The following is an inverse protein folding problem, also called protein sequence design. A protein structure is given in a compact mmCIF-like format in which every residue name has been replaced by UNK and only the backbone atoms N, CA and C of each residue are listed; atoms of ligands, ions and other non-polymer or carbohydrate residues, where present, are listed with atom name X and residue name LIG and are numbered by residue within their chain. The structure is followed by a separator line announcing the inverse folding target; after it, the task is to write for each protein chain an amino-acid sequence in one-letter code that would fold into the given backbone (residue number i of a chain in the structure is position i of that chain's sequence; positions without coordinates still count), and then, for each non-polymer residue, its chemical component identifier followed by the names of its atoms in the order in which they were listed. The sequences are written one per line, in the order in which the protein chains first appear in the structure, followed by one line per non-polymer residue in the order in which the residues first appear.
data_IF_273190068767
#
_entry.id   IF_273190068767
#
_cell.length_a   1.000
_cell.length_b   1.000
_cell.length_c   1.000
_cell.angle_alpha   90.00
_cell.angle_beta   90.00
_cell.angle_gamma   90.00
#
_symmetry.space_group_name_H-M   'P 1'
#
loop_
_entity.id
_entity.type
_entity.pdbx_description
1 polymer ?
#
# COMPACT_ATOMS: atom_id res chain seq x y z
N UNK A 1 -15.15 13.57 23.24
CA UNK A 1 -15.77 13.72 22.25
C UNK A 1 -15.03 13.58 21.40
N UNK A 2 -15.07 12.57 19.94
CA UNK A 2 -14.41 12.82 18.43
C UNK A 2 -14.78 13.86 18.25
N UNK A 3 -13.48 15.06 17.91
CA UNK A 3 -13.82 16.19 16.81
C UNK A 3 -14.44 15.58 15.84
N UNK A 4 -15.23 16.20 14.94
CA UNK A 4 -16.30 16.20 14.06
C UNK A 4 -14.54 16.28 12.86
N UNK A 5 -14.24 15.54 11.91
CA UNK A 5 -13.25 15.53 10.82
C UNK A 5 -11.88 14.94 11.16
N UNK A 6 -12.05 14.42 12.28
CA UNK A 6 -10.57 13.84 12.64
C UNK A 6 -10.41 12.71 12.63
N UNK A 7 -11.85 11.96 12.10
CA UNK A 7 -11.57 10.28 11.99
C UNK A 7 -10.21 10.03 10.46
N UNK A 8 -10.28 10.73 9.42
CA UNK A 8 -9.09 10.71 8.49
C UNK A 8 -7.99 11.16 9.00
N UNK A 9 -7.58 11.54 9.70
CA UNK A 9 -6.41 12.15 10.18
C UNK A 9 -5.80 11.15 11.15
N UNK A 10 -6.68 10.50 11.63
CA UNK A 10 -6.23 9.22 13.12
C UNK A 10 -6.24 8.12 11.73
N UNK A 11 -7.19 7.59 11.12
CA UNK A 11 -6.45 6.40 10.23
C UNK A 11 -5.54 6.34 9.93
N UNK A 12 -5.21 7.58 9.03
CA UNK A 12 -4.00 8.01 8.24
C UNK A 12 -3.10 7.91 9.32
N UNK A 13 -2.96 8.00 10.42
CA UNK A 13 -1.88 8.07 11.75
C UNK A 13 -1.94 6.37 11.86
N UNK A 14 -2.37 5.38 12.14
CA UNK A 14 -2.46 4.55 12.51
C UNK A 14 -1.82 3.76 11.57
N UNK A 15 -2.39 4.04 10.14
CA UNK A 15 -1.82 3.32 9.29
C UNK A 15 -0.16 3.37 8.94
N UNK A 16 0.21 4.56 9.00
CA UNK A 16 1.47 4.84 8.97
C UNK A 16 2.42 4.42 10.07
N UNK A 17 1.25 4.33 11.29
CA UNK A 17 2.36 4.08 12.35
C UNK A 17 2.74 2.44 12.18
N UNK A 18 1.18 2.08 11.44
CA UNK A 18 1.07 0.64 11.00
C UNK A 18 2.76 -0.07 10.47
N UNK A 19 2.96 0.77 9.28
CA UNK A 19 4.29 0.69 8.42
C UNK A 19 5.24 0.71 9.03
N UNK A 20 5.29 1.93 9.90
CA UNK A 20 6.88 2.06 10.69
C UNK A 20 6.91 1.11 11.21
N UNK A 21 5.81 0.11 12.15
CA UNK A 21 5.94 -0.80 13.37
C UNK A 21 6.59 -1.73 12.33
N UNK A 22 6.00 -2.58 11.58
CA UNK A 22 6.32 -3.55 10.45
C UNK A 22 8.00 -3.50 10.12
N UNK A 23 8.18 -1.83 9.64
CA UNK A 23 9.95 -1.58 9.30
C UNK A 23 10.68 -2.23 10.54
N UNK A 24 10.12 -1.31 12.27
CA UNK A 24 11.07 -1.49 13.17
C UNK A 24 11.63 -3.03 13.60
N UNK A 25 9.94 -3.73 13.63
CA UNK A 25 10.06 -5.18 14.83
C UNK A 25 9.57 -6.22 13.71
N UNK A 26 8.73 -5.68 12.51
CA UNK A 26 8.34 -6.98 11.46
C UNK A 26 6.88 -7.29 11.66
N UNK A 27 6.33 -7.81 10.96
CA UNK A 27 4.88 -8.36 11.16
C UNK A 27 4.28 -9.00 12.00
N UNK A 28 4.79 -10.00 12.34
CA UNK A 28 5.12 -10.84 13.29
C UNK A 28 5.34 -9.98 15.17
N UNK A 29 5.64 -9.57 15.18
CA UNK A 29 6.19 -8.55 16.58
C UNK A 29 5.42 -7.29 16.81
N UNK A 30 4.75 -7.05 15.41
CA UNK A 30 4.34 -5.94 15.13
C UNK A 30 2.85 -6.20 16.09
N UNK A 31 2.42 -5.12 16.96
CA UNK A 31 0.92 -5.23 18.21
C UNK A 31 0.11 -3.99 17.73
N UNK A 32 -0.91 -4.43 18.53
CA UNK A 32 -1.64 -3.19 18.67
C UNK A 32 -1.05 -1.83 19.83
N UNK A 33 -0.30 -2.71 21.02
CA UNK A 33 0.92 -1.90 22.06
C UNK A 33 1.25 -1.03 21.12
N UNK A 34 2.38 -1.58 20.36
CA UNK A 34 3.46 -1.12 19.07
C UNK A 34 3.06 0.27 18.75
N UNK A 35 2.17 -0.22 17.71
CA UNK A 35 1.19 0.55 16.85
C UNK A 35 0.61 1.77 17.48
N UNK A 36 -0.26 1.72 18.58
CA UNK A 36 -1.07 3.09 19.25
C UNK A 36 0.42 3.58 20.13
N UNK A 37 1.34 3.06 20.39
CA UNK A 37 2.55 4.27 20.95
C UNK A 37 3.12 4.61 19.78
N UNK A 38 3.52 4.33 18.62
CA UNK A 38 4.45 5.09 17.36
C UNK A 38 3.08 6.01 17.03
N UNK A 39 2.07 5.96 17.03
CA UNK A 39 0.80 7.08 16.56
C UNK A 39 0.44 7.80 17.56
N UNK A 40 1.23 7.77 18.92
CA UNK A 40 0.48 8.43 19.74
C UNK A 40 -0.84 8.70 20.31
N UNK A 41 -1.39 7.71 20.17
CA UNK A 41 -2.93 7.38 20.10
C UNK A 41 -3.28 6.10 21.33
N UNK A 42 -4.36 5.78 22.26
CA UNK A 42 -4.54 5.13 22.93
C UNK A 42 -5.20 3.71 22.23
N UNK A 43 -4.62 2.61 22.91
CA UNK A 43 -4.94 0.94 22.08
C UNK A 43 -6.38 1.06 21.57
N UNK A 44 -7.56 1.52 22.48
CA UNK A 44 -8.91 1.06 21.94
C UNK A 44 -9.19 1.92 20.88
N UNK A 45 -8.31 3.20 20.41
CA UNK A 45 -8.63 3.67 18.99
C UNK A 45 -8.37 2.94 17.97
N UNK A 46 -7.43 2.06 18.11
CA UNK A 46 -7.28 0.57 17.09
C UNK A 46 -8.76 0.01 16.83
N UNK A 47 -9.21 -0.35 17.68
CA UNK A 47 -10.62 -1.47 17.65
C UNK A 47 -11.75 -0.42 17.23
N UNK A 48 -11.62 0.77 17.49
CA UNK A 48 -12.75 1.96 17.42
C UNK A 48 -12.70 2.67 15.64
N UNK A 49 -11.54 2.25 15.18
CA UNK A 49 -11.42 2.53 13.84
C UNK A 49 -11.43 1.68 12.73
N UNK A 50 -10.98 0.85 12.95
CA UNK A 50 -10.02 -0.96 12.02
C UNK A 50 -11.24 -1.82 12.31
N UNK A 51 -11.59 -2.22 13.85
CA UNK A 51 -12.21 -3.53 14.29
C UNK A 51 -10.94 -4.39 15.34
N UNK A 52 -9.67 -3.96 14.81
CA UNK A 52 -8.13 -5.12 15.21
C UNK A 52 -6.86 -4.58 14.43
N UNK A 53 -6.32 -5.38 15.29
CA UNK A 53 -4.81 -5.29 14.29
C UNK A 53 -4.85 -5.61 13.04
N UNK A 54 -5.42 -6.97 12.70
CA UNK A 54 -5.50 -7.76 11.17
C UNK A 54 -6.27 -6.64 10.13
N UNK A 55 -7.26 -6.54 10.73
CA UNK A 55 -8.07 -5.27 9.86
C UNK A 55 -7.17 -4.15 9.30
N UNK A 56 -6.63 -3.48 10.67
CA UNK A 56 -5.32 -2.80 10.68
C UNK A 56 -4.28 -2.63 9.75
N UNK A 57 -3.78 -4.10 9.64
CA UNK A 57 -2.99 -4.54 8.58
C UNK A 57 -3.17 -4.63 7.27
N UNK A 58 -4.76 -5.18 7.10
CA UNK A 58 -5.38 -5.29 5.93
C UNK A 58 -5.57 -3.77 5.09
N UNK A 59 -5.76 -2.59 6.14
CA UNK A 59 -6.19 -1.31 5.63
C UNK A 59 -5.05 -0.74 5.14
N UNK A 60 -3.61 -0.99 5.45
CA UNK A 60 -2.67 -0.59 5.75
C UNK A 60 -2.01 -1.19 4.30
N UNK A 61 -1.97 -2.61 4.06
CA UNK A 61 -1.83 -2.91 2.37
C UNK A 61 -2.29 -1.96 1.56
N UNK A 62 -3.84 -2.41 1.91
CA UNK A 62 -4.60 -1.63 0.86
C UNK A 62 -4.14 0.00 0.15
N UNK A 63 -3.70 0.88 1.57
CA UNK A 63 -3.59 1.83 1.33
C UNK A 63 -2.24 2.43 0.20
N UNK A 64 -1.06 1.09 0.88
CA UNK A 64 0.10 1.17 -0.22
C UNK A 64 -0.12 0.88 -1.57
N UNK A 65 -1.11 -0.06 -1.93
CA UNK A 65 -1.61 -0.64 -2.99
C UNK A 65 -2.09 0.69 -3.92
N UNK A 66 -2.78 1.39 -3.03
CA UNK A 66 -3.87 2.67 -3.97
C UNK A 66 -2.78 3.32 -4.04
N UNK A 67 -2.18 4.15 -3.22
CA UNK A 67 -0.66 4.99 -3.63
C UNK A 67 0.45 4.57 -4.47
N UNK A 68 0.56 3.50 -4.40
CA UNK A 68 1.28 2.67 -5.48
C UNK A 68 0.19 3.09 -7.03
N UNK A 69 -1.03 2.61 -6.98
CA UNK A 69 -1.68 2.68 -8.12
C UNK A 69 -1.53 4.06 -8.79
N UNK A 70 -1.78 5.20 -7.73
CA UNK A 70 -2.02 6.82 -8.18
C UNK A 70 -0.95 7.30 -8.66
N UNK A 71 0.50 6.93 -7.67
CA UNK A 71 1.61 7.20 -8.47
C UNK A 71 2.21 6.86 -9.95
N UNK A 72 1.11 5.74 -10.24
CA UNK A 72 1.49 5.24 -11.66
C UNK A 72 1.04 5.44 -12.46
N UNK A 73 -0.51 5.75 -12.49
CA UNK A 73 -1.76 6.74 -12.96
C UNK A 73 -1.06 7.73 -13.34
N UNK A 74 -0.47 8.73 -12.31
CA UNK A 74 -0.57 10.09 -12.70
C UNK A 74 0.94 10.39 -13.69
N UNK A 75 1.84 9.45 -13.55
CA UNK A 75 3.08 9.38 -14.20
C UNK A 75 2.57 9.31 -15.81
N UNK A 76 1.73 7.81 -16.07
CA UNK A 76 1.29 7.56 -17.02
C UNK A 76 0.16 8.78 -17.76
N UNK A 77 -0.33 9.44 -17.20
CA UNK A 77 -1.20 10.54 -17.56
C UNK A 77 -0.39 11.38 -18.47
N UNK A 78 0.48 11.59 -17.47
CA UNK A 78 2.12 12.86 -18.21
C UNK A 78 2.48 12.30 -19.61
N UNK A 79 2.35 10.98 -19.82
CA UNK A 79 3.31 10.31 -20.69
C UNK A 79 2.17 10.79 -21.88
N UNK A 80 3.04 10.88 -23.29
CA UNK A 80 2.38 10.95 -24.44
C UNK A 80 2.32 9.61 -25.38
N UNK A 81 3.27 9.25 -25.82
CA UNK A 81 3.68 7.98 -26.37
C UNK A 81 3.64 6.80 -25.66
N UNK A 82 3.34 5.27 -26.49
CA UNK A 82 2.82 4.05 -25.73
C UNK A 82 4.30 3.54 -25.03
N UNK A 83 5.36 4.10 -25.71
CA UNK A 83 6.90 3.52 -25.25
C UNK A 83 7.28 4.23 -23.54
N UNK A 84 6.55 5.61 -23.75
CA UNK A 84 6.44 6.40 -22.62
C UNK A 84 5.56 6.09 -21.51
N UNK A 85 4.70 5.66 -21.67
CA UNK A 85 3.26 5.01 -21.26
C UNK A 85 4.28 3.70 -20.38
N UNK A 86 4.30 2.87 -21.05
CA UNK A 86 5.01 1.76 -20.74
C UNK A 86 6.32 2.34 -19.65
N UNK A 87 6.95 2.98 -19.84
CA UNK A 87 8.52 3.31 -18.84
C UNK A 87 7.79 4.16 -17.44
N UNK A 88 6.54 4.56 -17.71
CA UNK A 88 6.49 5.46 -16.60
C UNK A 88 5.82 4.41 -15.94
N UNK A 89 5.03 2.89 -16.06
CA UNK A 89 4.88 2.26 -15.27
C UNK A 89 5.67 1.70 -14.43
N UNK A 90 7.08 0.99 -15.50
CA UNK A 90 8.51 0.49 -14.49
C UNK A 90 8.90 2.16 -13.60
N UNK A 91 9.36 3.37 -14.07
CA UNK A 91 9.07 4.23 -13.39
C UNK A 91 8.33 4.03 -11.48
N UNK A 92 7.37 3.95 -12.09
CA UNK A 92 6.52 3.93 -11.14
C UNK A 92 6.57 3.07 -9.96
N UNK A 93 6.48 1.60 -10.10
CA UNK A 93 6.82 0.58 -9.29
C UNK A 93 8.18 0.81 -8.67
N UNK A 94 9.25 1.30 -9.66
CA UNK A 94 10.63 1.53 -8.78
C UNK A 94 11.11 2.50 -8.37
N UNK A 95 10.19 3.51 -7.97
CA UNK A 95 10.26 4.87 -7.72
C UNK A 95 11.56 5.10 -6.14
N UNK A 96 11.91 6.04 -6.20
CA UNK A 96 12.58 6.16 -4.63
C UNK A 96 11.98 5.72 -3.29
N UNK A 97 10.25 5.91 -3.13
CA UNK A 97 9.64 6.05 -2.40
C UNK A 97 9.32 4.14 -2.06
N UNK A 98 9.18 3.61 -3.47
CA UNK A 98 8.78 2.36 -3.79
C UNK A 98 10.31 1.32 -3.37
N UNK A 99 11.08 1.90 -3.32
CA UNK A 99 12.70 1.49 -3.05
C UNK A 99 13.01 1.46 -1.88
N UNK A 100 12.61 2.31 -0.85
CA UNK A 100 13.08 2.58 0.56
C UNK A 100 12.64 1.51 1.42
N UNK A 101 13.83 1.49 2.28
CA UNK A 101 13.95 0.31 3.51
C UNK A 101 12.56 -0.20 3.82
N UNK A 102 11.79 0.87 4.20
CA UNK A 102 10.64 0.97 4.81
C UNK A 102 9.68 0.14 3.85
N UNK A 103 9.35 0.64 2.92
CA UNK A 103 8.37 -0.09 1.65
C UNK A 103 8.78 -1.50 1.38
N UNK A 104 9.87 -1.24 1.09
CA UNK A 104 10.35 -2.86 0.84
C UNK A 104 10.03 -3.93 2.19
N UNK A 105 9.90 -3.43 2.88
CA UNK A 105 9.63 -4.29 4.00
C UNK A 105 8.48 -4.63 4.59
N UNK A 106 7.51 -3.62 4.15
CA UNK A 106 6.10 -3.73 4.06
C UNK A 106 5.89 -4.24 3.17
N UNK A 107 6.34 -4.41 1.76
CA UNK A 107 5.71 -4.83 0.55
C UNK A 107 6.39 -7.01 1.11
N UNK A 108 7.48 -6.73 1.27
CA UNK A 108 7.76 -8.61 1.43
C UNK A 108 6.51 -9.45 3.05
N UNK A 109 6.77 -8.13 3.64
CA UNK A 109 5.55 -8.87 4.76
C UNK A 109 3.91 -8.88 3.89
N UNK A 110 3.77 -7.94 3.41
CA UNK A 110 2.20 -8.21 2.82
C UNK A 110 2.75 -9.03 1.59
N UNK A 111 3.60 -10.17 0.94
CA UNK A 111 3.38 -10.80 0.23
C UNK A 111 3.49 -12.32 0.91
N UNK A 112 4.32 -12.05 1.76
CA UNK A 112 4.68 -13.29 3.05
C UNK A 112 2.69 -13.79 3.19
N UNK A 113 2.57 -13.06 4.17
CA UNK A 113 0.99 -12.94 4.63
C UNK A 113 0.27 -13.26 3.35
N UNK A 114 -0.08 -13.08 1.82
CA UNK A 114 -0.60 -13.36 1.22
C UNK A 114 -0.81 -14.44 0.67
N UNK A 115 0.25 -15.17 1.47
CA UNK A 115 0.25 -16.98 0.59
C UNK A 115 -0.82 -17.40 1.70
N UNK A 116 -1.28 -16.93 3.33
CA UNK A 116 -1.66 -17.72 3.96
C UNK A 116 -3.42 -16.54 4.24
N UNK A 117 -3.21 -15.60 3.79
CA UNK A 117 -4.47 -14.70 4.27
C UNK A 117 -5.10 -14.44 3.04
N UNK A 118 -6.59 -14.73 3.18
CA UNK A 118 -7.04 -14.61 1.53
C UNK A 118 -7.45 -13.56 0.97
N UNK A 119 -8.00 -12.26 2.41
CA UNK A 119 -8.34 -11.20 1.71
C UNK A 119 -6.85 -10.39 1.42
N UNK A 120 -5.68 -10.59 1.85
CA UNK A 120 -4.72 -9.94 1.21
C UNK A 120 -3.84 -10.53 -0.20
N UNK A 121 -4.61 -12.12 -0.29
CA UNK A 121 -4.06 -12.25 -1.73
C UNK A 121 -5.21 -11.87 -2.54
N UNK A 122 -6.18 -11.61 -2.26
CA UNK A 122 -7.15 -10.94 -3.04
C UNK A 122 -6.39 -9.49 -3.83
N UNK A 123 -5.84 -8.90 -2.67
CA UNK A 123 -5.32 -7.57 -2.74
C UNK A 123 -4.24 -8.02 -3.91
N UNK A 124 -3.56 -8.60 -3.50
CA UNK A 124 -2.27 -9.06 -4.21
C UNK A 124 -2.92 -8.95 -5.83
N UNK A 125 -3.55 -10.14 -5.62
CA UNK A 125 -4.22 -10.64 -7.19
C UNK A 125 -5.04 -9.38 -7.99
N UNK A 126 -5.29 -8.63 -7.47
CA UNK A 126 -6.03 -7.45 -8.01
C UNK A 126 -4.85 -6.47 -8.66
N UNK A 127 -3.76 -6.28 -7.81
CA UNK A 127 -2.63 -4.76 -8.57
C UNK A 127 -1.68 -5.76 -8.97
N UNK A 128 -1.67 -7.37 -9.45
CA UNK A 128 -0.97 -8.45 -10.34
C UNK A 128 -1.83 -7.86 -11.53
N UNK A 129 -3.45 -7.96 -11.72
CA UNK A 129 -3.97 -8.28 -12.63
C UNK A 129 -4.09 -6.91 -13.20
N UNK A 130 -3.79 -5.60 -12.35
CA UNK A 130 -4.08 -4.27 -13.07
C UNK A 130 -2.53 -3.79 -13.64
N UNK A 131 -1.36 -4.74 -12.74
CA UNK A 131 -0.09 -3.81 -13.25
C UNK A 131 -0.27 -5.06 -15.07
N UNK A 132 -0.31 -6.43 -15.26
CA UNK A 132 -0.85 -7.19 -15.99
C UNK A 132 -2.00 -6.32 -17.38
N UNK A 133 -2.32 -5.92 -17.36
CA UNK A 133 -3.37 -5.82 -18.51
C UNK A 133 -2.90 -4.33 -18.55
N UNK A 134 -2.44 -3.12 -17.59
CA UNK A 134 -1.70 -1.79 -18.20
C UNK A 134 -0.64 -2.30 -19.23
N UNK A 135 0.77 -3.03 -18.80
CA UNK A 135 1.80 -3.54 -19.38
C UNK A 135 1.25 -3.55 -21.12
N UNK A 136 0.28 -4.71 -21.21
CA UNK A 136 -0.16 -5.50 -22.16
C UNK A 136 -0.80 -4.27 -23.19
N UNK A 137 -1.72 -3.58 -22.55
CA UNK A 137 -2.35 -2.49 -23.66
C UNK A 137 -1.81 -1.58 -23.98
N UNK A 138 0.05 -0.89 -23.61
CA UNK A 138 0.56 -0.39 -24.32
C UNK A 138 1.58 -0.65 -25.05
N UNK A 139 1.99 -2.35 -24.43
CA UNK A 139 2.87 -3.08 -25.01
C UNK A 139 1.90 -2.98 -26.76
N UNK A 140 0.59 -3.39 -26.56
CA UNK A 140 -0.44 -3.88 -27.96
C UNK A 140 0.25 -2.55 -28.84
N UNK A 141 -0.11 -1.31 -28.17
CA UNK A 141 -0.03 -0.12 -28.86
C UNK A 141 1.32 0.10 -29.56
N UNK A 142 2.10 -0.44 -28.81
CA UNK A 142 3.24 0.17 -29.10
C UNK A 142 3.51 -0.55 -30.40
N UNK A 143 3.33 -2.02 -30.57
CA UNK A 143 3.39 -2.70 -31.84
C UNK A 143 2.77 -2.61 -33.13
N UNK A 144 1.55 -1.84 -32.86
CA UNK A 144 0.58 -1.51 -33.80
C UNK A 144 1.43 -0.31 -34.92
N UNK A 145 0.83 -1.02 -36.22
CA UNK A 145 1.59 0.09 -37.63
C UNK A 145 1.22 1.52 -37.07
#
# INVERSE_FOLDING_TARGET
MPKVGMEPVRRAQLIDATCESIFRYGLADTTISKISHLAGVSSGIIGHYFGGKDELVEATMRKILIDLGDAISSRVNQAVTPRQKIWAIIEGNFSHHQTSARFVTSWLAFWSQAMHVPSLAKLQNINKRRLQSNLVFWYRRLLAP
#
